data_IF_308830876020
#
_entry.id   IF_308830876020
#
_cell.length_a   1.000
_cell.length_b   1.000
_cell.length_c   1.000
_cell.angle_alpha   90.00
_cell.angle_beta   90.00
_cell.angle_gamma   90.00
#
_symmetry.space_group_name_H-M   'P 1'
#
loop_
_entity.id
_entity.type
_entity.pdbx_description
1 polymer ?
#
# COMPACT_ATOMS: atom_id res chain seq x y z
N UNK A 1 -5.61 -2.81 14.03
CA UNK A 1 -5.74 -4.36 14.16
C UNK A 1 -5.68 -5.22 14.86
N UNK A 2 -6.99 -5.95 14.88
CA UNK A 2 -7.32 -6.64 16.12
C UNK A 2 -7.86 -8.17 15.81
N UNK A 3 -6.96 -9.13 16.64
CA UNK A 3 -7.30 -10.77 16.74
C UNK A 3 -7.05 -11.05 14.95
N UNK A 4 -5.73 -10.26 14.04
CA UNK A 4 -6.34 -10.38 13.13
C UNK A 4 -5.38 -12.07 12.51
N UNK A 5 -6.35 -12.87 11.42
CA UNK A 5 -5.31 -13.97 10.73
C UNK A 5 -6.10 -13.86 9.54
N UNK A 6 -4.54 -14.47 8.50
CA UNK A 6 -5.16 -15.22 7.31
C UNK A 6 -4.14 -16.30 7.28
N UNK A 7 -5.43 -17.08 5.96
CA UNK A 7 -5.13 -18.19 5.75
C UNK A 7 -5.48 -18.02 4.03
N UNK A 8 -4.66 -19.26 3.35
CA UNK A 8 -4.22 -19.61 1.95
C UNK A 8 -4.61 -20.71 1.86
N UNK A 9 -5.63 -21.62 1.29
CA UNK A 9 -6.27 -22.35 1.56
C UNK A 9 -5.87 -23.35 2.79
N UNK A 10 -5.05 -24.24 3.06
CA UNK A 10 -4.77 -24.53 4.85
C UNK A 10 -3.73 -24.43 5.16
N UNK A 11 -3.08 -23.25 4.76
CA UNK A 11 -1.77 -22.31 5.03
C UNK A 11 -2.52 -21.46 6.01
N UNK A 12 -1.68 -21.44 7.29
CA UNK A 12 -1.79 -20.35 8.04
C UNK A 12 -0.61 -18.91 8.38
N UNK A 13 -0.95 -17.72 7.27
CA UNK A 13 -0.01 -16.95 6.85
C UNK A 13 0.10 -15.72 8.32
N UNK A 14 -1.06 -15.26 8.84
CA UNK A 14 -0.76 -15.10 10.04
C UNK A 14 -1.89 -15.57 10.95
N UNK A 15 -1.48 -15.31 12.50
CA UNK A 15 -2.25 -16.27 13.25
C UNK A 15 -2.49 -15.13 14.38
N UNK A 16 -3.73 -14.21 14.99
CA UNK A 16 -4.25 -13.65 15.73
C UNK A 16 -3.28 -12.45 16.25
N UNK A 17 -2.94 -11.78 14.72
CA UNK A 17 -2.06 -10.64 15.15
C UNK A 17 -3.14 -9.46 15.57
N UNK A 18 -2.23 -8.85 16.82
CA UNK A 18 -3.02 -7.56 16.90
C UNK A 18 -1.79 -6.43 17.07
N UNK A 19 -2.04 -5.31 16.52
CA UNK A 19 -0.93 -4.57 15.79
C UNK A 19 -1.75 -3.14 16.01
N UNK A 20 -1.24 -1.98 16.71
CA UNK A 20 -1.83 -0.41 16.66
C UNK A 20 -0.29 0.08 16.05
N UNK A 21 -0.82 1.82 15.34
CA UNK A 21 -0.24 2.17 14.73
C UNK A 21 -0.74 3.81 15.01
N UNK A 22 0.35 4.13 15.91
CA UNK A 22 -0.18 5.78 16.02
C UNK A 22 0.57 6.60 15.49
N UNK A 23 0.22 7.67 14.93
CA UNK A 23 0.98 9.16 14.29
C UNK A 23 2.75 9.08 14.62
N UNK A 24 3.30 9.75 14.13
CA UNK A 24 4.49 9.93 14.38
C UNK A 24 5.59 8.87 14.81
N UNK A 25 4.67 7.35 14.40
CA UNK A 25 5.65 6.55 15.00
C UNK A 25 6.33 5.38 13.40
N UNK A 26 7.18 5.26 13.98
CA UNK A 26 8.53 4.44 13.13
C UNK A 26 8.62 2.95 12.96
N UNK A 27 7.58 1.91 12.88
CA UNK A 27 8.17 0.64 13.19
C UNK A 27 9.16 0.02 11.90
N UNK A 28 9.78 -1.66 12.77
CA UNK A 28 10.57 -2.09 12.10
C UNK A 28 10.10 -3.59 12.06
N UNK A 29 9.73 -4.06 11.11
CA UNK A 29 9.09 -5.85 11.15
C UNK A 29 9.77 -6.68 11.12
N UNK A 30 10.34 -7.24 12.14
CA UNK A 30 11.73 -8.29 11.92
C UNK A 30 11.13 -9.66 11.94
N UNK A 31 11.99 -10.45 11.60
CA UNK A 31 11.23 -12.16 11.61
C UNK A 31 11.82 -12.80 9.79
N UNK A 32 12.13 -13.89 10.39
CA UNK A 32 12.35 -15.04 9.53
C UNK A 32 11.76 -14.94 7.63
N UNK A 33 12.10 -15.84 6.72
CA UNK A 33 11.53 -15.37 5.64
C UNK A 33 10.40 -16.38 6.05
N UNK A 34 9.40 -15.77 5.08
CA UNK A 34 8.00 -16.65 5.50
C UNK A 34 7.22 -16.65 6.39
N UNK A 35 7.92 -15.80 7.63
CA UNK A 35 7.49 -15.16 8.73
C UNK A 35 5.77 -14.29 8.81
N UNK A 36 5.49 -14.15 7.45
CA UNK A 36 4.00 -13.56 7.49
C UNK A 36 4.26 -11.59 7.02
N UNK A 37 5.41 -11.41 7.25
CA UNK A 37 6.15 -10.19 7.03
C UNK A 37 5.12 -9.17 6.05
N UNK A 38 5.41 -9.78 4.92
CA UNK A 38 4.86 -9.17 3.46
C UNK A 38 3.03 -9.27 3.67
N UNK A 39 2.87 -10.39 4.04
CA UNK A 39 1.00 -10.29 4.49
C UNK A 39 0.87 -9.55 5.32
N UNK A 40 1.41 -9.26 6.29
CA UNK A 40 1.42 -7.92 7.26
C UNK A 40 1.42 -6.78 6.62
N UNK A 41 2.21 -6.69 6.58
CA UNK A 41 2.37 -4.88 5.43
C UNK A 41 1.12 -4.87 3.80
N UNK A 42 0.80 -5.61 3.39
CA UNK A 42 -0.28 -6.09 2.01
C UNK A 42 -2.12 -5.86 3.03
N UNK A 43 -1.71 -5.96 4.51
CA UNK A 43 -3.10 -5.84 5.31
C UNK A 43 -2.91 -4.27 5.45
N UNK A 44 -2.20 -3.71 6.12
CA UNK A 44 -1.61 -2.54 6.26
C UNK A 44 -1.70 -1.74 5.16
N UNK A 45 -1.40 -1.62 4.21
CA UNK A 45 -1.81 -0.87 2.58
C UNK A 45 -3.09 -1.55 2.15
N UNK A 46 -4.09 -1.95 2.76
CA UNK A 46 -5.38 -3.02 1.96
C UNK A 46 -5.12 -2.90 0.40
N UNK A 47 -4.03 -3.75 0.73
CA UNK A 47 -3.89 -4.89 -0.45
C UNK A 47 -4.57 -6.16 -0.34
N UNK A 48 -4.99 -6.37 0.60
CA UNK A 48 -4.94 -7.60 1.36
C UNK A 48 -6.07 -7.76 2.47
N UNK A 49 -7.09 -8.22 2.19
CA UNK A 49 -8.23 -8.85 3.23
C UNK A 49 -7.83 -9.67 4.34
N UNK A 50 -8.32 -9.82 5.91
CA UNK A 50 -8.25 -10.43 6.50
C UNK A 50 -8.84 -11.77 6.54
N UNK A 51 -8.26 -13.11 6.66
CA UNK A 51 -9.38 -14.19 6.74
C UNK A 51 -10.32 -14.21 8.35
N UNK A 52 -9.84 -13.85 8.99
CA UNK A 52 -10.61 -13.48 10.35
C UNK A 52 -9.84 -11.66 11.28
N UNK A 53 -10.93 -11.66 12.45
CA UNK A 53 -10.50 -10.34 13.05
C UNK A 53 -10.74 -8.97 12.21
N UNK A 54 -9.98 -8.10 12.47
CA UNK A 54 -10.65 -7.10 12.72
C UNK A 54 -10.09 -5.55 12.18
N UNK A 55 -9.77 -5.08 10.77
CA UNK A 55 -8.69 -3.73 10.54
C UNK A 55 -10.01 -2.17 10.31
N UNK A 56 -8.80 -1.47 10.91
CA UNK A 56 -9.21 0.06 10.51
C UNK A 56 -7.86 0.44 10.47
N UNK A 57 -8.00 1.18 9.29
CA UNK A 57 -6.98 1.85 8.44
C UNK A 57 -7.40 3.50 8.22
N UNK A 58 -6.53 4.39 8.95
CA UNK A 58 -6.73 5.91 8.97
C UNK A 58 -8.33 5.95 9.64
N UNK A 59 -7.97 5.41 10.26
CA UNK A 59 -9.69 5.12 11.00
C UNK A 59 -11.34 4.71 10.79
N UNK A 60 -10.66 4.15 9.17
CA UNK A 60 -11.89 3.53 8.15
C UNK A 60 -11.90 1.63 8.60
N UNK A 61 -13.04 1.38 8.71
CA UNK A 61 -12.91 -0.16 8.81
C UNK A 61 -12.33 -0.60 7.18
N UNK A 62 -11.78 -1.59 7.52
CA UNK A 62 -11.72 -2.05 6.07
C UNK A 62 -13.00 -3.38 5.99
N UNK A 63 -13.30 -3.51 4.78
CA UNK A 63 -14.47 -3.92 4.16
C UNK A 63 -16.23 -2.96 4.44
N UNK A 64 -15.73 -2.40 4.93
CA UNK A 64 -17.28 -1.57 5.14
C UNK A 64 -16.76 -0.29 4.35
N UNK A 65 -15.50 -0.15 3.93
CA UNK A 65 -15.32 1.16 2.84
C UNK A 65 -14.54 1.19 1.53
N UNK A 66 -14.98 1.99 1.24
CA UNK A 66 -14.13 1.83 -0.47
C UNK A 66 -12.44 1.54 -0.29
N UNK A 67 -11.82 0.69 -0.63
CA UNK A 67 -10.44 0.87 -0.36
C UNK A 67 -9.65 1.72 -1.77
N UNK A 68 -10.54 2.12 -2.67
CA UNK A 68 -10.32 3.18 -3.61
C UNK A 68 -10.09 4.26 -2.87
N UNK A 69 -10.97 4.65 -1.92
CA UNK A 69 -10.36 6.26 -0.94
C UNK A 69 -9.50 5.51 -0.06
N UNK A 70 -8.99 4.78 0.18
CA UNK A 70 -7.62 4.58 1.35
C UNK A 70 -6.53 4.32 0.68
N UNK A 71 -6.54 3.57 -0.62
CA UNK A 71 -5.34 3.52 -1.35
C UNK A 71 -4.42 4.37 -1.60
N UNK A 72 -5.25 5.65 -1.99
CA UNK A 72 -4.25 6.27 -2.32
C UNK A 72 -3.75 7.57 -1.24
N UNK A 73 -4.17 7.30 -0.03
CA UNK A 73 -3.59 7.91 1.34
C UNK A 73 -2.91 6.74 2.03
N UNK A 74 -2.43 5.97 1.36
CA UNK A 74 -1.37 4.97 1.67
C UNK A 74 0.01 4.68 0.88
N UNK A 75 1.14 5.39 0.92
CA UNK A 75 2.24 4.60 0.27
C UNK A 75 2.94 3.16 0.79
N UNK A 76 2.81 2.58 -0.54
CA UNK A 76 3.58 1.11 -0.35
C UNK A 76 4.42 0.87 -1.55
N UNK A 77 5.66 0.81 -0.93
CA UNK A 77 6.51 0.39 -1.76
C UNK A 77 7.42 -0.60 -1.72
N UNK A 78 7.26 -1.43 -2.52
CA UNK A 78 8.11 -2.67 -2.64
C UNK A 78 8.46 -3.55 -3.83
N UNK A 79 9.70 -4.47 -4.05
CA UNK A 79 10.10 -4.69 -5.53
C UNK A 79 8.34 -5.69 -6.22
N UNK A 80 7.75 -6.23 -5.23
CA UNK A 80 6.85 -6.47 -6.33
C UNK A 80 5.82 -5.13 -6.69
N UNK A 81 5.52 -4.38 -6.36
CA UNK A 81 5.32 -3.90 -7.12
C UNK A 81 5.89 -2.72 -7.86
N UNK A 82 7.04 -2.54 -7.85
CA UNK A 82 8.03 -2.09 -8.76
C UNK A 82 8.23 -3.06 -9.84
N UNK A 83 7.59 -4.30 -9.63
CA UNK A 83 7.76 -5.09 -10.96
C UNK A 83 6.38 -5.15 -11.76
N UNK A 84 5.78 -4.54 -11.49
CA UNK A 84 4.50 -4.43 -12.34
C UNK A 84 4.47 -3.19 -13.11
N UNK A 85 5.25 -2.25 -12.78
CA UNK A 85 5.46 -0.90 -13.91
C UNK A 85 5.87 -1.10 -15.49
N UNK A 86 4.79 -1.12 -16.40
CA UNK A 86 5.29 -0.83 -17.80
C UNK A 86 6.30 -0.46 -18.18
N UNK A 87 7.18 -1.40 -18.81
CA UNK A 87 8.48 -1.16 -19.79
C UNK A 87 8.45 -0.04 -20.47
N UNK A 88 9.13 0.89 -20.37
CA UNK A 88 9.09 2.53 -20.91
C UNK A 88 8.27 3.33 -20.44
N UNK A 89 7.59 3.28 -18.97
CA UNK A 89 6.92 4.45 -18.85
C UNK A 89 7.70 5.41 -18.04
N UNK A 90 7.15 6.55 -18.51
CA UNK A 90 7.83 7.97 -18.06
C UNK A 90 7.91 7.81 -16.74
N UNK A 91 8.64 8.52 -16.36
CA UNK A 91 9.19 8.63 -14.38
C UNK A 91 8.11 9.54 -14.47
N UNK A 92 7.64 10.65 -14.59
CA UNK A 92 6.99 12.12 -14.05
C UNK A 92 5.44 11.24 -14.23
N UNK A 93 5.27 10.91 -15.35
CA UNK A 93 4.02 10.10 -15.55
C UNK A 93 3.62 9.12 -14.00
N UNK A 94 4.29 8.39 -13.99
CA UNK A 94 4.36 7.05 -13.03
C UNK A 94 3.94 7.76 -11.51
N UNK A 95 4.91 8.70 -10.99
CA UNK A 95 4.72 9.58 -10.05
C UNK A 95 3.40 10.16 -9.88
N UNK A 96 3.02 10.66 -10.87
CA UNK A 96 1.74 11.03 -11.12
C UNK A 96 0.82 10.12 -10.76
N UNK A 97 0.41 8.91 -11.67
CA UNK A 97 -0.31 8.09 -11.65
C UNK A 97 -0.69 7.07 -9.86
N UNK A 98 0.79 7.07 -9.36
CA UNK A 98 1.50 6.47 -8.19
C UNK A 98 0.36 7.24 -6.72
N UNK A 99 -0.14 8.96 -7.04
CA UNK A 99 -0.62 9.48 -6.73
C UNK A 99 -2.48 8.83 -6.24
N UNK A 100 -2.74 8.53 -6.82
CA UNK A 100 -4.07 7.71 -7.63
C UNK A 100 -4.13 6.13 -7.32
N UNK A 101 -2.55 5.52 -6.39
CA UNK A 101 -2.80 4.25 -6.13
C UNK A 101 -2.57 3.50 -7.20
N UNK A 102 -2.81 3.99 -8.49
CA UNK A 102 -2.21 3.69 -9.75
C UNK A 102 -0.97 3.33 -10.64
N UNK A 103 -0.40 2.40 -11.01
CA UNK A 103 1.00 2.31 -11.72
C UNK A 103 0.29 1.52 -13.30
N UNK A 104 1.43 2.84 -13.64
CA UNK A 104 1.13 3.29 -15.11
C UNK A 104 -0.42 3.98 -15.73
N UNK A 105 0.13 4.70 -16.93
CA UNK A 105 -1.62 5.26 -17.17
C UNK A 105 -2.23 4.37 -17.91
N UNK A 106 -3.50 4.22 -17.38
CA UNK A 106 -4.98 4.31 -18.47
C UNK A 106 -5.11 5.68 -18.77
N UNK A 107 -6.15 5.98 -19.90
CA UNK A 107 -6.35 7.10 -20.57
C UNK A 107 -6.70 7.79 -19.83
N UNK A 108 -5.89 8.98 -19.05
CA UNK A 108 -6.48 9.80 -18.11
C UNK A 108 -5.65 11.15 -18.08
N UNK A 109 -6.36 12.45 -18.31
CA UNK A 109 -5.34 13.19 -18.16
C UNK A 109 -5.00 14.31 -16.76
N UNK A 110 -4.19 14.18 -16.49
CA UNK A 110 -4.33 14.56 -14.97
C UNK A 110 -4.11 16.38 -15.21
N UNK A 111 -4.37 16.75 -14.15
CA UNK A 111 -4.44 18.78 -14.07
C UNK A 111 -3.13 18.66 -13.70
N UNK A 112 -2.64 20.31 -14.23
CA UNK A 112 -1.46 20.62 -14.30
C UNK A 112 -1.00 20.75 -12.40
N UNK A 113 -1.78 20.73 -11.92
CA UNK A 113 -0.86 20.79 -10.14
C UNK A 113 -0.80 19.46 -9.89
N UNK A 114 -1.23 18.26 -10.58
CA UNK A 114 -0.45 17.23 -10.59
C UNK A 114 0.90 16.78 -11.12
N UNK A 115 1.00 17.36 -12.38
CA UNK A 115 2.01 17.09 -13.14
C UNK A 115 3.09 18.32 -12.43
N UNK A 116 3.29 19.09 -11.72
CA UNK A 116 3.66 20.16 -10.87
C UNK A 116 3.85 19.58 -8.94
N UNK A 117 3.43 18.72 -8.89
CA UNK A 117 3.81 18.09 -7.75
C UNK A 117 4.50 16.31 -7.75
N UNK A 118 4.41 16.41 -8.67
CA UNK A 118 4.94 15.03 -9.16
C UNK A 118 6.29 15.41 -9.13
N UNK A 119 7.21 16.37 -10.30
CA UNK A 119 8.08 17.20 -10.95
C UNK A 119 8.76 17.77 -9.16
N UNK A 120 8.06 17.93 -8.15
CA UNK A 120 8.78 18.44 -7.20
C UNK A 120 8.94 17.51 -6.01
N UNK A 121 7.75 16.20 -6.21
CA UNK A 121 8.13 14.85 -5.81
C UNK A 121 9.81 14.02 -6.08
N UNK A 122 10.13 14.23 -7.44
CA UNK A 122 11.31 14.15 -8.23
C UNK A 122 11.84 14.58 -7.99
N UNK A 123 12.41 16.29 -7.81
CA UNK A 123 13.08 16.76 -7.73
C UNK A 123 13.87 16.89 -6.09
N UNK A 124 13.41 16.25 -4.72
CA UNK A 124 12.89 15.85 -3.28
C UNK A 124 14.26 14.48 -3.67
N UNK A 125 13.90 14.06 -4.26
CA UNK A 125 14.47 12.53 -4.63
C UNK A 125 15.69 12.37 -5.02
N UNK A 126 16.29 13.82 -5.91
CA UNK A 126 17.54 14.07 -6.60
C UNK A 126 17.21 13.39 -8.54
N UNK A 127 16.04 13.16 -8.84
CA UNK A 127 15.86 13.26 -9.83
C UNK A 127 15.61 14.21 -10.98
#
# INVERSE_FOLDING_TARGET
MNGVSVIRGTTTLLDDVSWAVELDERWVILGPNGAGKTTLLQLAAALLHPTSGQIRLLGEPLGLTDVFELRPRIGFASAAIASRVPPGEVVSDLVVSAGYAVLGRWRERYDTEDLDRALHLLDLMGV
#
